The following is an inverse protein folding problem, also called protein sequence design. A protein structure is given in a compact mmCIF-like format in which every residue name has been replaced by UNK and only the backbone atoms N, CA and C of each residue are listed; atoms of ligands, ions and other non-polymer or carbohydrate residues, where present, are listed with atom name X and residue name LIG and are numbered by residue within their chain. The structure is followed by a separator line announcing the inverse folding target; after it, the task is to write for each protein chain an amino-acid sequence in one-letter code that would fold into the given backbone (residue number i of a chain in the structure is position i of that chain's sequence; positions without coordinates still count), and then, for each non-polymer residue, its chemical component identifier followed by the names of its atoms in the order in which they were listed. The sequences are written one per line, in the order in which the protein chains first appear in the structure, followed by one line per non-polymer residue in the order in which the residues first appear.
data_IF_950325812790
#
_entry.id   IF_950325812790
#
_cell.length_a   1.000
_cell.length_b   1.000
_cell.length_c   1.000
_cell.angle_alpha   90.00
_cell.angle_beta   90.00
_cell.angle_gamma   90.00
#
_symmetry.space_group_name_H-M   'P 1'
#
loop_
_entity.id
_entity.type
_entity.pdbx_description
1 polymer ?
#
# COMPACT_ATOMS: atom_id res chain seq x y z
N UNK A 1 -31.17 -9.35 -17.64
CA UNK A 1 -30.38 -9.20 -18.95
C UNK A 1 -29.01 -8.69 -18.43
N UNK A 2 -27.84 -9.04 -18.30
CA UNK A 2 -27.03 -8.96 -18.53
C UNK A 2 -26.20 -10.35 -19.00
N UNK A 3 -26.08 -10.81 -19.81
CA UNK A 3 -25.68 -12.10 -20.57
C UNK A 3 -23.79 -11.82 -20.58
N UNK A 4 -22.95 -12.44 -19.97
CA UNK A 4 -21.75 -12.81 -20.37
C UNK A 4 -21.47 -13.89 -19.89
N UNK A 5 -20.58 -14.91 -21.04
CA UNK A 5 -20.75 -16.13 -20.92
C UNK A 5 -19.28 -15.74 -20.85
N UNK A 6 -18.11 -15.85 -19.38
CA UNK A 6 -16.60 -16.19 -19.23
C UNK A 6 -16.13 -17.88 -20.02
N UNK A 7 -16.14 -17.84 -20.59
CA UNK A 7 -15.40 -19.21 -21.18
C UNK A 7 -14.32 -19.23 -21.49
N UNK A 8 -13.41 -19.58 -20.51
CA UNK A 8 -12.03 -19.98 -20.46
C UNK A 8 -11.90 -21.57 -21.43
N UNK A 9 -11.19 -21.50 -22.57
CA UNK A 9 -10.91 -23.00 -23.05
C UNK A 9 -9.40 -23.00 -23.05
N UNK A 10 -9.27 -24.37 -22.76
CA UNK A 10 -7.29 -24.74 -22.20
C UNK A 10 -7.94 -25.90 -23.27
N UNK A 11 -6.50 -25.84 -23.91
CA UNK A 11 -6.20 -27.05 -25.28
C UNK A 11 -5.22 -28.02 -24.63
N UNK A 12 -5.48 -29.16 -24.87
CA UNK A 12 -4.03 -29.99 -25.06
C UNK A 12 -3.54 -30.08 -26.27
N UNK A 13 -1.87 -29.49 -26.23
CA UNK A 13 -0.77 -29.43 -27.36
C UNK A 13 -0.05 -30.90 -27.37
N UNK A 14 -0.02 -31.27 -28.00
CA UNK A 14 0.86 -32.67 -28.34
C UNK A 14 1.22 -33.66 -29.64
N UNK A 15 2.39 -34.03 -30.12
CA UNK A 15 2.18 -34.59 -31.12
C UNK A 15 1.41 -35.49 -31.95
N UNK A 16 0.49 -35.48 -32.32
CA UNK A 16 -0.87 -35.70 -33.34
C UNK A 16 -1.77 -35.76 -32.27
N UNK A 17 -2.37 -34.59 -31.75
CA UNK A 17 -3.83 -34.28 -31.29
C UNK A 17 -3.77 -32.73 -32.09
N UNK A 18 -3.50 -32.53 -33.62
CA UNK A 18 -4.07 -31.66 -34.39
C UNK A 18 -5.39 -31.41 -34.78
N UNK A 19 -6.07 -30.29 -33.83
CA UNK A 19 -7.26 -30.67 -34.23
C UNK A 19 -8.83 -30.92 -33.60
N UNK A 20 -8.67 -31.65 -31.93
CA UNK A 20 -9.57 -32.05 -31.25
C UNK A 20 -10.02 -31.19 -30.28
N UNK A 21 -11.47 -30.50 -30.39
CA UNK A 21 -11.88 -29.80 -29.61
C UNK A 21 -12.61 -30.63 -28.41
N UNK A 22 -12.04 -30.65 -27.16
CA UNK A 22 -12.61 -31.04 -26.05
C UNK A 22 -12.87 -30.39 -25.23
N UNK A 23 -14.23 -30.32 -24.71
CA UNK A 23 -14.99 -29.16 -23.62
C UNK A 23 -14.51 -28.94 -22.23
N UNK A 24 -14.25 -27.83 -21.88
CA UNK A 24 -14.37 -27.41 -20.37
C UNK A 24 -14.01 -28.61 -19.64
N UNK A 25 -12.86 -28.00 -18.90
CA UNK A 25 -11.90 -28.60 -17.83
C UNK A 25 -12.28 -27.79 -16.17
N UNK A 26 -12.72 -27.56 -15.68
CA UNK A 26 -12.73 -26.31 -14.28
C UNK A 26 -11.32 -26.81 -13.99
N UNK A 27 -10.65 -26.11 -13.19
CA UNK A 27 -9.48 -25.71 -12.64
C UNK A 27 -9.02 -27.21 -11.41
N UNK A 28 -9.68 -27.68 -10.94
CA UNK A 28 -9.47 -28.72 -10.31
C UNK A 28 -9.67 -30.08 -11.05
N UNK A 29 -9.26 -30.75 -12.46
CA UNK A 29 -9.41 -31.86 -13.11
C UNK A 29 -7.54 -31.96 -14.22
N UNK A 30 -7.05 -30.96 -13.56
CA UNK A 30 -5.87 -31.41 -14.60
C UNK A 30 -5.33 -32.09 -15.15
N UNK A 31 -5.61 -33.66 -14.65
CA UNK A 31 -5.19 -34.74 -14.83
C UNK A 31 -5.36 -35.87 -16.14
N UNK A 32 -6.29 -34.82 -16.89
CA UNK A 32 -7.09 -35.89 -17.64
C UNK A 32 -6.88 -35.26 -19.21
N UNK A 33 -5.58 -35.27 -19.72
CA UNK A 33 -5.40 -35.17 -21.31
C UNK A 33 -4.77 -36.76 -21.68
N UNK A 34 -6.26 -37.57 -22.44
CA UNK A 34 -5.83 -38.48 -22.66
C UNK A 34 -4.10 -38.79 -23.90
N UNK A 35 -3.30 -39.93 -22.79
CA UNK A 35 -2.22 -39.99 -23.70
C UNK A 35 -2.64 -41.21 -24.44
N UNK A 36 -2.25 -41.34 -25.50
CA UNK A 36 -1.97 -42.05 -26.67
C UNK A 36 -0.70 -42.09 -27.42
N UNK A 37 0.43 -43.15 -27.37
CA UNK A 37 1.55 -43.65 -27.40
C UNK A 37 2.43 -42.79 -27.98
N UNK A 38 2.88 -41.46 -27.07
CA UNK A 38 4.29 -41.27 -27.08
C UNK A 38 4.56 -40.68 -26.25
N UNK A 39 6.16 -40.77 -25.64
CA UNK A 39 7.14 -40.64 -24.30
C UNK A 39 6.94 -39.45 -24.29
N UNK A 40 6.38 -38.45 -24.50
CA UNK A 40 6.38 -37.47 -23.73
C UNK A 40 5.28 -36.94 -23.40
N UNK A 41 5.01 -35.85 -22.12
CA UNK A 41 3.77 -35.56 -21.14
C UNK A 41 3.31 -34.52 -21.97
N UNK A 42 2.32 -34.74 -22.44
CA UNK A 42 1.44 -33.31 -22.62
C UNK A 42 1.29 -32.30 -21.93
N UNK A 43 2.38 -31.11 -21.90
CA UNK A 43 2.04 -29.72 -21.18
C UNK A 43 0.32 -29.33 -21.71
N UNK A 44 -0.42 -28.49 -20.70
CA UNK A 44 -1.13 -27.54 -21.00
C UNK A 44 -1.14 -26.27 -21.26
N UNK A 45 -1.05 -25.76 -22.62
CA UNK A 45 -0.64 -24.70 -22.60
C UNK A 45 -1.81 -23.72 -22.69
N UNK A 46 -1.83 -22.93 -21.65
CA UNK A 46 -2.92 -21.43 -21.27
C UNK A 46 -2.11 -20.19 -22.44
N UNK A 47 -2.68 -20.56 -23.65
CA UNK A 47 -3.02 -19.45 -24.48
C UNK A 47 -3.27 -18.25 -24.12
N UNK A 48 -3.07 -17.53 -22.60
CA UNK A 48 -2.81 -16.04 -22.33
C UNK A 48 -3.28 -14.90 -23.73
N UNK A 49 -4.50 -15.07 -23.87
CA UNK A 49 -4.94 -14.03 -24.54
C UNK A 49 -4.57 -12.55 -24.24
N UNK A 50 -3.52 -12.12 -25.75
CA UNK A 50 -3.34 -10.28 -25.21
C UNK A 50 -4.14 -9.72 -24.46
N UNK A 51 -5.42 -9.73 -23.76
CA UNK A 51 -6.43 -9.30 -23.54
C UNK A 51 -6.46 -8.75 -21.85
N UNK A 52 -5.26 -9.56 -20.98
CA UNK A 52 -5.40 -9.75 -19.63
C UNK A 52 -4.37 -8.47 -19.17
N UNK A 53 -4.22 -7.65 -20.43
CA UNK A 53 -3.58 -6.20 -20.25
C UNK A 53 -4.72 -5.06 -19.50
N UNK A 54 -5.08 -5.05 -18.12
CA UNK A 54 -5.75 -4.11 -17.46
C UNK A 54 -6.04 -4.04 -15.80
N UNK A 55 -5.25 -4.31 -15.20
CA UNK A 55 -4.99 -3.45 -13.92
C UNK A 55 -3.99 -2.89 -13.68
N UNK A 56 -3.79 -1.84 -14.44
CA UNK A 56 -3.08 -1.29 -14.93
C UNK A 56 -2.01 -0.10 -13.48
N UNK A 57 -3.49 0.49 -12.71
CA UNK A 57 -3.43 1.32 -11.16
C UNK A 57 -4.36 0.86 -10.99
N UNK A 58 -3.98 0.79 -9.35
CA UNK A 58 -5.36 0.66 -8.40
C UNK A 58 -4.95 2.22 -7.72
N UNK A 59 -6.03 2.26 -7.17
CA UNK A 59 -6.18 3.88 -6.16
C UNK A 59 -6.70 3.55 -4.80
N UNK A 60 -6.71 4.26 -4.08
CA UNK A 60 -7.32 4.15 -2.33
C UNK A 60 -7.37 5.47 -1.70
N UNK A 61 -8.59 5.56 -1.03
CA UNK A 61 -9.26 6.89 -0.13
C UNK A 61 -9.57 5.77 1.21
N UNK A 62 -9.03 6.06 2.28
CA UNK A 62 -9.60 5.88 3.25
C UNK A 62 -10.10 7.11 3.97
N UNK A 63 -11.79 6.81 4.44
CA UNK A 63 -12.48 7.70 5.23
C UNK A 63 -11.92 7.66 6.89
N UNK A 64 -12.00 8.65 7.63
CA UNK A 64 -11.87 8.52 8.98
C UNK A 64 -13.19 8.54 9.77
N UNK A 65 -13.03 8.06 11.24
CA UNK A 65 -14.28 7.69 11.96
C UNK A 65 -14.87 6.47 11.84
N UNK A 66 -14.94 5.88 11.80
CA UNK A 66 -15.73 4.98 10.97
C UNK A 66 -17.05 5.88 9.85
N UNK A 67 -16.93 6.09 9.03
CA UNK A 67 -17.57 6.82 7.76
C UNK A 67 -17.24 5.91 7.13
N UNK A 68 -18.30 5.85 6.24
CA UNK A 68 -18.83 5.42 4.96
C UNK A 68 -17.95 6.00 4.20
N UNK A 69 -17.16 5.38 3.34
CA UNK A 69 -16.81 6.23 1.87
C UNK A 69 -15.39 5.58 1.57
N UNK A 70 -14.38 4.83 2.33
CA UNK A 70 -13.13 4.26 2.26
C UNK A 70 -13.48 3.23 0.53
N UNK A 71 -13.01 3.29 -0.85
CA UNK A 71 -12.97 2.81 -1.27
C UNK A 71 -11.63 2.22 -2.00
N UNK A 72 -11.70 1.24 -2.55
CA UNK A 72 -10.47 0.76 -3.66
C UNK A 72 -10.70 0.73 -5.27
N UNK A 73 -10.21 1.62 -6.01
CA UNK A 73 -10.34 1.27 -7.70
C UNK A 73 -9.59 0.52 -8.34
N UNK A 74 -10.05 0.02 -9.04
CA UNK A 74 -9.59 -1.16 -9.59
C UNK A 74 -9.26 -0.31 -10.88
N UNK A 75 -7.93 -0.53 -12.00
CA UNK A 75 -7.71 0.17 -13.21
C UNK A 75 -8.21 1.58 -13.59
N UNK A 76 -8.27 2.55 -12.44
CA UNK A 76 -8.88 3.96 -12.70
C UNK A 76 -8.48 4.78 -11.89
N UNK A 77 -8.54 6.05 -11.75
CA UNK A 77 -8.23 6.81 -10.91
C UNK A 77 -9.49 7.71 -10.73
N UNK A 78 -10.18 8.72 -9.45
CA UNK A 78 -11.48 9.09 -9.12
C UNK A 78 -10.44 10.18 -8.47
N UNK A 79 -10.89 11.39 -9.53
CA UNK A 79 -10.54 12.74 -9.17
C UNK A 79 -11.21 13.60 -8.10
N UNK A 80 -12.25 12.86 -7.71
CA UNK A 80 -13.40 13.52 -6.66
C UNK A 80 -12.59 13.34 -5.21
N UNK A 81 -11.77 12.35 -5.17
CA UNK A 81 -11.32 11.73 -3.68
C UNK A 81 -10.40 12.72 -3.21
N UNK A 82 -9.16 13.41 -4.21
CA UNK A 82 -8.53 14.49 -3.78
C UNK A 82 -7.98 15.47 -4.30
N UNK A 83 -7.32 16.22 -4.04
CA UNK A 83 -7.33 18.23 -4.00
C UNK A 83 -5.72 18.26 -5.10
N UNK A 84 -5.57 19.28 -5.89
CA UNK A 84 -4.62 19.69 -6.63
C UNK A 84 -4.49 18.94 -7.40
N UNK A 85 -3.08 18.41 -7.53
CA UNK A 85 -2.54 17.36 -8.82
C UNK A 85 -1.92 15.98 -8.15
N UNK A 86 -1.50 14.89 -8.52
CA UNK A 86 -0.70 13.84 -8.06
C UNK A 86 0.94 14.10 -8.44
N UNK A 87 1.22 13.79 -7.06
CA UNK A 87 2.72 14.09 -6.99
C UNK A 87 3.05 12.32 -7.35
N UNK A 88 3.71 12.41 -8.39
CA UNK A 88 4.93 10.85 -8.83
C UNK A 88 5.71 10.37 -8.17
N UNK A 89 5.65 9.11 -7.32
CA UNK A 89 7.30 9.01 -6.64
C UNK A 89 7.45 7.51 -7.32
N UNK A 90 8.71 7.36 -7.97
CA UNK A 90 9.00 5.66 -8.25
C UNK A 90 9.43 5.06 -6.97
N UNK A 91 9.11 3.82 -7.42
CA UNK A 91 8.99 2.79 -6.41
C UNK A 91 10.95 2.55 -6.68
N UNK A 92 11.45 2.44 -5.45
CA UNK A 92 12.97 2.53 -5.27
C UNK A 92 13.26 0.93 -5.51
N UNK A 93 12.64 -0.36 -4.71
CA UNK A 93 12.99 -2.11 -5.05
C UNK A 93 11.32 -1.92 -4.82
N UNK A 94 11.72 -2.86 -5.81
CA UNK A 94 10.10 -3.74 -6.34
C UNK A 94 10.18 -4.98 -5.70
N UNK A 95 8.72 -4.72 -5.02
CA UNK A 95 8.18 -5.60 -3.92
C UNK A 95 7.33 -5.53 -3.03
N UNK A 96 7.87 -4.58 -1.62
CA UNK A 96 6.53 -3.83 -1.48
C UNK A 96 6.31 -2.58 -2.27
N UNK A 97 5.26 -1.53 -1.76
CA UNK A 97 5.34 -0.51 -2.04
C UNK A 97 6.18 0.32 -1.65
N UNK A 98 7.68 0.23 -1.74
CA UNK A 98 8.52 0.86 -1.43
C UNK A 98 9.00 2.04 -1.67
N UNK A 99 9.37 3.24 -1.24
CA UNK A 99 9.69 4.59 -2.11
C UNK A 99 11.17 5.10 -1.22
N UNK A 100 11.61 6.13 -1.28
CA UNK A 100 12.43 6.91 -0.60
C UNK A 100 11.73 8.34 -0.03
N UNK A 101 12.27 8.44 1.24
CA UNK A 101 11.57 9.39 1.75
C UNK A 101 13.00 10.57 2.35
N UNK A 102 12.93 11.61 1.85
CA UNK A 102 14.03 12.64 1.84
C UNK A 102 14.29 13.08 3.13
N UNK A 103 13.40 13.44 3.62
CA UNK A 103 13.73 13.76 5.21
C UNK A 103 12.00 13.52 6.18
N UNK A 104 12.21 13.79 7.62
CA UNK A 104 11.05 14.15 8.34
C UNK A 104 11.69 14.74 9.31
N UNK A 105 10.40 15.94 9.17
CA UNK A 105 10.69 17.04 9.85
C UNK A 105 9.96 17.58 11.04
N UNK A 106 9.97 18.59 12.03
CA UNK A 106 9.35 19.14 12.82
C UNK A 106 9.50 20.18 13.60
N UNK A 107 8.67 21.25 13.82
CA UNK A 107 9.41 22.56 13.89
C UNK A 107 10.29 22.98 12.92
N UNK A 108 10.52 22.70 11.71
CA UNK A 108 11.91 22.88 11.18
C UNK A 108 12.83 22.62 11.07
N UNK A 109 13.03 21.54 12.06
CA UNK A 109 14.32 20.77 12.36
C UNK A 109 13.54 19.00 12.09
N UNK A 110 15.16 18.17 11.70
CA UNK A 110 15.13 17.59 11.44
C UNK A 110 15.03 16.65 12.28
N UNK A 111 13.52 15.53 12.38
CA UNK A 111 13.93 14.37 13.76
C UNK A 111 14.10 13.01 13.54
N UNK A 112 14.51 12.75 12.18
CA UNK A 112 14.24 11.44 11.58
C UNK A 112 14.82 11.33 10.16
N UNK A 113 15.33 10.66 9.85
CA UNK A 113 15.19 10.21 8.21
C UNK A 113 16.60 11.21 7.52
N UNK A 114 17.02 11.88 8.17
CA UNK A 114 18.11 13.13 7.78
C UNK A 114 19.26 12.91 6.61
N UNK A 115 19.16 11.93 6.38
CA UNK A 115 20.35 11.75 4.99
C UNK A 115 19.52 10.67 4.17
N UNK A 116 17.80 10.73 4.56
CA UNK A 116 17.04 9.72 3.81
C UNK A 116 17.02 8.49 4.09
N UNK A 117 15.96 8.12 3.75
CA UNK A 117 15.45 6.61 4.28
C UNK A 117 14.33 6.21 3.32
N UNK A 118 14.19 4.52 3.45
CA UNK A 118 13.19 3.97 2.89
C UNK A 118 11.88 3.69 3.65
N UNK A 119 10.73 4.24 2.92
CA UNK A 119 9.46 3.55 3.60
C UNK A 119 8.30 2.89 2.81
N UNK A 120 7.66 2.37 3.12
CA UNK A 120 6.92 1.51 2.32
C UNK A 120 5.37 1.99 2.86
N UNK A 121 4.66 1.85 1.72
CA UNK A 121 2.94 2.72 1.30
C UNK A 121 2.01 1.29 1.99
N UNK A 122 1.89 1.08 3.23
CA UNK A 122 0.98 -0.15 3.37
C UNK A 122 -0.31 -0.22 4.01
N UNK A 123 -1.07 -0.44 3.27
CA UNK A 123 -2.78 -0.62 3.73
C UNK A 123 -3.31 -1.36 4.81
N UNK A 124 -2.14 -2.47 5.02
CA UNK A 124 -2.28 -3.13 5.79
C UNK A 124 -2.05 -2.92 7.46
N UNK A 125 -1.47 -1.76 7.40
CA UNK A 125 -0.39 -0.97 8.76
C UNK A 125 -1.69 -0.22 9.11
N UNK A 126 -2.27 0.04 10.42
CA UNK A 126 -2.69 1.05 10.99
C UNK A 126 -1.68 2.24 11.32
N UNK A 127 -0.60 1.85 11.77
CA UNK A 127 0.12 3.21 12.72
C UNK A 127 1.01 3.85 11.45
N UNK A 128 2.04 4.65 12.03
CA UNK A 128 3.16 5.00 11.27
C UNK A 128 4.31 4.29 12.31
N UNK A 129 5.20 3.48 10.96
CA UNK A 129 6.05 2.47 11.74
C UNK A 129 7.42 2.89 11.65
N UNK A 130 8.48 3.05 12.49
CA UNK A 130 9.77 3.09 12.18
C UNK A 130 10.43 2.99 13.36
N UNK A 131 11.68 2.99 12.77
CA UNK A 131 13.20 2.61 13.59
C UNK A 131 13.08 3.12 15.19
N UNK A 132 13.17 2.28 16.11
CA UNK A 132 13.18 1.98 17.63
C UNK A 132 13.72 3.62 18.44
N UNK A 133 14.44 4.13 17.75
CA UNK A 133 15.16 4.94 18.26
C UNK A 133 14.69 6.50 17.67
N UNK A 134 14.26 6.58 16.60
CA UNK A 134 13.78 7.75 16.32
C UNK A 134 12.72 8.04 16.24
N UNK A 135 11.55 6.71 16.81
CA UNK A 135 10.37 7.09 17.34
C UNK A 135 10.05 7.27 18.32
N UNK A 136 11.47 6.82 19.32
CA UNK A 136 11.50 7.42 20.66
C UNK A 136 11.80 8.49 20.90
N UNK A 137 12.25 9.33 19.91
CA UNK A 137 12.51 10.53 20.38
C UNK A 137 10.99 11.36 19.39
N UNK A 138 10.62 11.13 18.66
CA UNK A 138 8.94 11.30 18.25
C UNK A 138 8.08 11.44 19.49
N UNK A 139 8.08 10.58 20.67
CA UNK A 139 7.38 10.15 21.05
C UNK A 139 7.17 10.98 22.33
N UNK A 140 8.60 11.75 22.61
CA UNK A 140 9.06 12.43 23.76
C UNK A 140 8.93 13.92 23.57
N UNK A 141 8.96 14.02 22.03
CA UNK A 141 8.70 15.36 21.83
C UNK A 141 7.35 15.88 21.33
N UNK A 142 5.88 14.72 21.12
CA UNK A 142 4.89 14.87 20.97
C UNK A 142 4.23 15.11 22.40
N UNK A 143 5.46 14.81 23.78
CA UNK A 143 4.58 14.10 25.02
C UNK A 143 4.03 12.87 25.35
N UNK A 144 4.20 12.04 24.60
CA UNK A 144 3.47 10.75 24.64
C UNK A 144 4.30 9.79 25.61
N UNK A 145 3.76 9.17 26.67
CA UNK A 145 4.52 8.01 27.37
C UNK A 145 3.49 6.86 27.32
N UNK A 146 4.46 6.06 27.94
CA UNK A 146 3.81 4.36 27.87
C UNK A 146 2.37 4.14 29.08
N UNK A 147 1.42 3.45 28.90
CA UNK A 147 0.53 3.11 29.84
C UNK A 147 1.09 1.52 29.96
N UNK A 148 0.18 1.55 31.11
CA UNK A 148 -0.04 -0.09 31.44
C UNK A 148 -0.19 -1.34 31.07
N UNK A 149 -0.89 -1.27 29.38
CA UNK A 149 -1.17 -1.81 28.40
C UNK A 149 0.11 -2.05 27.51
N UNK A 150 0.97 -1.17 27.46
CA UNK A 150 2.14 -0.44 26.40
C UNK A 150 1.89 0.71 25.33
N UNK A 151 0.80 1.05 25.18
CA UNK A 151 0.64 2.05 24.53
C UNK A 151 1.13 3.24 24.88
N UNK A 152 1.29 4.12 23.56
CA UNK A 152 1.80 5.62 24.07
C UNK A 152 0.57 6.50 24.28
N UNK A 153 0.38 6.98 25.12
CA UNK A 153 -0.51 7.79 25.69
C UNK A 153 -0.23 9.80 25.54
N UNK A 154 -0.98 10.37 24.64
CA UNK A 154 -0.41 11.84 24.69
C UNK A 154 -1.88 12.12 25.53
N UNK A 155 -1.49 13.12 26.15
CA UNK A 155 -3.19 14.40 26.49
C UNK A 155 -3.63 15.02 25.47
N UNK A 156 -5.35 14.54 25.09
CA UNK A 156 -6.06 14.97 24.27
C UNK A 156 -6.10 15.97 23.91
N UNK A 157 -5.88 17.39 24.94
CA UNK A 157 -5.75 18.72 25.17
C UNK A 157 -4.85 19.39 24.31
N UNK A 158 -3.97 18.22 24.21
CA UNK A 158 -2.63 18.64 23.71
C UNK A 158 -2.12 19.03 22.14
N UNK A 159 -3.15 18.58 21.66
CA UNK A 159 -3.60 17.99 20.05
C UNK A 159 -3.56 19.36 19.37
N UNK A 160 -4.10 20.48 20.29
CA UNK A 160 -4.54 22.13 19.61
C UNK A 160 -3.44 22.74 19.50
N UNK A 161 -1.87 21.83 20.32
CA UNK A 161 -0.67 22.94 20.77
C UNK A 161 0.29 21.87 19.96
N UNK A 162 0.00 20.83 19.66
CA UNK A 162 1.63 20.12 18.75
C UNK A 162 1.80 20.91 17.30
N UNK A 163 3.19 20.66 16.69
CA UNK A 163 3.08 20.34 15.31
C UNK A 163 2.88 19.79 14.57
N UNK A 164 2.72 19.94 12.90
CA UNK A 164 2.58 19.20 11.92
C UNK A 164 3.92 18.20 12.09
N UNK A 165 3.93 16.78 11.59
CA UNK A 165 5.24 16.23 11.41
C UNK A 165 5.29 16.64 10.16
N UNK A 166 5.89 16.56 9.38
CA UNK A 166 6.59 16.75 7.74
C UNK A 166 7.29 15.67 7.07
N UNK A 167 6.56 14.58 6.03
CA UNK A 167 7.70 13.59 5.37
C UNK A 167 8.23 14.31 4.38
N UNK A 168 8.95 14.88 4.04
CA UNK A 168 9.10 15.31 2.48
C UNK A 168 9.48 14.03 1.32
N UNK A 169 8.99 13.97 0.57
CA UNK A 169 8.88 12.78 -0.52
C UNK A 169 8.98 13.33 -1.99
N UNK A 170 10.52 13.15 -2.60
CA UNK A 170 10.58 13.44 -3.74
C UNK A 170 10.44 15.04 -3.94
N UNK A 171 11.02 15.28 -2.66
CA UNK A 171 11.36 17.24 -2.46
C UNK A 171 9.79 17.57 -2.50
N UNK A 172 8.48 17.27 -2.07
CA UNK A 172 7.49 17.78 -2.12
C UNK A 172 6.98 17.10 -0.62
N UNK A 173 6.82 18.12 0.33
CA UNK A 173 6.05 17.92 1.83
C UNK A 173 5.16 17.54 1.59
N UNK A 174 4.97 16.86 2.71
CA UNK A 174 3.54 16.14 3.12
C UNK A 174 3.42 15.76 4.60
N UNK A 175 2.56 17.11 5.23
CA UNK A 175 2.05 17.68 6.38
C UNK A 175 1.51 16.64 7.06
N UNK A 176 1.65 16.58 8.52
CA UNK A 176 0.64 15.40 9.04
C UNK A 176 0.21 16.30 9.91
N UNK A 177 -0.86 16.83 10.40
CA UNK A 177 -1.74 17.66 11.78
C UNK A 177 -1.53 16.81 12.70
N UNK A 178 -1.35 17.52 14.03
CA UNK A 178 -1.87 16.20 15.00
C UNK A 178 -3.24 15.58 15.17
N UNK A 179 -4.23 16.35 14.15
CA UNK A 179 -5.31 15.46 14.68
C UNK A 179 -5.17 14.10 13.71
N UNK A 180 -4.48 13.89 12.77
CA UNK A 180 -4.24 12.46 11.97
C UNK A 180 -3.33 11.98 13.14
N UNK A 181 -2.17 12.31 13.17
CA UNK A 181 -1.02 11.48 13.69
C UNK A 181 -1.44 11.14 15.09
N UNK A 182 -2.78 12.03 15.86
CA UNK A 182 -3.04 11.38 17.34
C UNK A 182 -4.31 10.89 17.29
N UNK A 183 -4.23 9.34 17.73
CA UNK A 183 -5.75 8.81 17.32
C UNK A 183 -6.17 8.69 18.97
N UNK A 184 -7.53 9.12 18.51
CA UNK A 184 -8.76 9.74 19.69
C UNK A 184 -9.31 8.34 20.01
N UNK A 185 -9.50 7.79 20.82
CA UNK A 185 -10.54 6.74 21.19
C UNK A 185 -11.52 7.49 22.31
N UNK A 186 -12.52 6.82 22.43
CA UNK A 186 -13.40 7.17 23.81
C UNK A 186 -13.16 7.76 24.94
N UNK A 187 -12.11 7.64 25.49
CA UNK A 187 -11.72 7.98 26.71
C UNK A 187 -9.79 8.30 26.80
N UNK A 188 -9.23 8.38 25.95
CA UNK A 188 -8.18 8.04 25.50
C UNK A 188 -7.31 8.72 24.25
N UNK A 189 -6.33 9.17 24.41
CA UNK A 189 -5.91 10.12 23.26
C UNK A 189 -4.63 8.85 23.33
N UNK A 190 -3.85 7.77 21.94
CA UNK A 190 -3.12 7.58 21.95
C UNK A 190 -2.05 7.84 20.82
N UNK A 191 -0.43 7.82 20.44
CA UNK A 191 0.17 8.45 19.16
C UNK A 191 0.16 7.29 18.56
N UNK A 192 -0.39 7.91 17.34
CA UNK A 192 -0.22 7.44 15.90
C UNK A 192 1.03 6.74 15.30
N UNK A 193 2.13 6.86 16.14
CA UNK A 193 3.50 6.31 15.82
C UNK A 193 3.71 4.58 17.12
N UNK A 194 4.30 3.91 16.24
CA UNK A 194 5.05 2.57 16.83
C UNK A 194 6.40 2.08 15.86
N UNK A 195 7.27 2.12 17.16
CA UNK A 195 8.57 1.70 17.12
C UNK A 195 8.60 0.31 16.63
N UNK A 196 9.19 -0.28 15.38
CA UNK A 196 9.86 -1.41 14.93
C UNK A 196 10.54 -1.71 14.26
N UNK A 197 12.03 -2.07 14.88
CA UNK A 197 12.97 -2.47 14.11
C UNK A 197 13.07 -3.20 12.96
N UNK A 198 12.77 -3.03 11.59
CA UNK A 198 12.73 -4.07 10.35
C UNK A 198 13.78 -4.33 10.08
N UNK A 199 14.67 -5.13 9.99
CA UNK A 199 15.88 -5.33 8.79
C UNK A 199 16.12 -5.42 7.86
N UNK A 200 15.69 -4.62 6.29
CA UNK A 200 16.17 -4.57 5.14
C UNK A 200 17.62 -4.63 4.65
N UNK A 201 17.70 -5.02 3.41
CA UNK A 201 18.99 -4.86 2.65
C UNK A 201 19.08 -3.32 2.16
N UNK A 202 17.95 -2.57 2.47
CA UNK A 202 18.25 -1.24 2.45
C UNK A 202 18.33 -0.30 3.29
N UNK A 203 18.35 -1.01 4.71
CA UNK A 203 18.50 0.01 5.64
C UNK A 203 17.17 -0.23 6.83
N UNK A 204 17.41 1.22 7.55
CA UNK A 204 15.91 1.01 8.33
C UNK A 204 14.63 1.42 7.27
N UNK A 205 13.25 0.58 7.99
CA UNK A 205 12.27 0.94 6.76
C UNK A 205 11.41 2.04 7.72
N UNK A 206 11.05 2.63 7.37
CA UNK A 206 9.48 3.31 7.93
C UNK A 206 8.21 2.62 7.00
N UNK A 207 6.85 2.19 8.20
CA UNK A 207 5.93 2.14 7.06
C UNK A 207 5.03 3.28 7.23
N UNK A 208 4.32 3.72 6.15
CA UNK A 208 3.51 4.45 5.89
C UNK A 208 2.29 3.86 6.03
N UNK A 209 1.38 3.41 7.26
CA UNK A 209 0.30 2.94 7.27
C UNK A 209 -0.93 3.84 6.93
N UNK A 210 -1.91 3.51 7.82
CA UNK A 210 -3.44 3.97 7.69
C UNK A 210 -3.29 5.24 8.17
N UNK A 211 -2.74 6.09 9.00
CA UNK A 211 -2.27 7.15 9.39
C UNK A 211 -1.90 8.24 8.46
N UNK A 212 -1.12 7.94 7.80
CA UNK A 212 -0.67 8.31 6.15
C UNK A 212 -1.43 8.65 5.52
N UNK A 213 -2.12 7.15 4.78
CA UNK A 213 -2.92 6.94 3.90
C UNK A 213 -4.44 7.89 3.74
N UNK A 214 -5.43 8.24 5.09
CA UNK A 214 -5.74 8.83 4.89
C UNK A 214 -5.65 10.35 4.90
N UNK A 215 -4.54 10.43 4.85
CA UNK A 215 -4.41 12.59 4.91
C UNK A 215 -4.28 12.54 2.73
N UNK A 216 -3.84 11.30 2.12
CA UNK A 216 -2.92 11.34 1.18
C UNK A 216 -3.71 10.46 0.20
N UNK A 217 -4.76 10.54 -0.66
CA UNK A 217 -4.71 9.86 -1.58
C UNK A 217 -3.70 8.72 -2.55
N UNK A 218 -4.07 8.09 -2.76
CA UNK A 218 -2.81 7.30 -2.99
C UNK A 218 -3.19 6.05 -4.12
N UNK A 219 -2.29 6.19 -5.45
CA UNK A 219 -2.66 5.85 -6.52
C UNK A 219 -0.80 4.83 -6.71
N UNK A 220 -1.50 3.37 -6.65
CA UNK A 220 -0.73 2.23 -6.93
C UNK A 220 -0.10 1.75 -8.58
N UNK A 221 0.38 2.42 -9.14
CA UNK A 221 1.23 2.39 -10.46
C UNK A 221 1.91 1.22 -10.88
N UNK A 222 1.78 -0.02 -11.21
CA UNK A 222 1.98 -1.08 -12.03
C UNK A 222 2.79 -0.79 -13.33
N UNK A 223 2.58 -0.57 -13.98
CA UNK A 223 2.40 -0.07 -15.17
C UNK A 223 4.21 0.83 -15.24
N UNK A 224 4.27 1.96 -15.03
CA UNK A 224 5.54 3.08 -14.45
C UNK A 224 5.74 2.54 -12.88
N UNK A 225 6.05 1.64 -12.24
CA UNK A 225 6.25 0.82 -11.15
C UNK A 225 6.60 2.18 -10.05
N UNK A 226 5.31 3.06 -9.76
CA UNK A 226 5.52 4.14 -9.17
C UNK A 226 4.17 4.61 -8.13
N UNK A 227 4.47 5.18 -6.89
CA UNK A 227 3.27 5.74 -6.48
C UNK A 227 2.85 7.17 -6.43
N UNK A 228 1.35 7.25 -6.55
CA UNK A 228 1.24 8.79 -6.95
C UNK A 228 0.31 9.01 -5.69
N UNK A 229 0.46 10.53 -4.73
CA UNK A 229 0.86 11.16 -3.81
C UNK A 229 -0.71 12.74 -4.13
N UNK A 230 -1.74 12.66 -3.34
CA UNK A 230 -2.24 13.80 -3.18
C UNK A 230 -3.20 14.04 -2.23
N UNK A 231 -2.96 15.06 -1.57
CA UNK A 231 -4.26 15.86 -0.53
C UNK A 231 -5.18 15.34 -0.48
N UNK A 232 -6.17 14.46 0.49
CA UNK A 232 -7.84 14.22 -0.01
C UNK A 232 -8.33 15.33 0.41
N UNK A 233 -9.24 15.35 -0.07
CA UNK A 233 -10.51 16.17 -0.76
C UNK A 233 -11.56 16.26 0.38
#
# INVERSE_FOLDING_TARGET
MVSGNNSDSVHCVGPGLRGQETTLVTPQDSAKCPVKGSSEEPTADVHTNERTEKFMSSSLTFHSNDESGSVVIFGGIDSSYYTGSLNWVPVSVEGYWQISVDSITMNGKTIACAEGCQAIVDTGTSLLTGPTSPIANIQSDIGASENLLGEMVVSCSAISSLPDIIFTINGVQYPLPPSAYILKREDSCISGFEGMDVSTESGELWILGDVFIRQYFTVFDRANNQVGLAPVA
#
